data_IF_367283693242
#
_entry.id   IF_367283693242
#
_cell.length_a   1.000
_cell.length_b   1.000
_cell.length_c   1.000
_cell.angle_alpha   90.00
_cell.angle_beta   90.00
_cell.angle_gamma   90.00
#
_symmetry.space_group_name_H-M   'P 1'
#
loop_
_entity.id
_entity.type
_entity.pdbx_description
1 polymer ?
#
# COMPACT_ATOMS: atom_id res chain seq x y z
N UNK A 1 1.00 -15.69 5.44
CA UNK A 1 1.34 -14.93 4.11
C UNK A 1 2.57 -14.40 4.54
N UNK A 2 3.32 -14.49 3.24
CA UNK A 2 5.34 -13.58 3.49
C UNK A 2 5.00 -12.25 3.44
N UNK A 3 5.56 -11.24 3.80
CA UNK A 3 4.95 -9.93 3.53
C UNK A 3 5.54 -9.75 2.36
N UNK A 4 6.07 -10.26 1.77
CA UNK A 4 6.22 -9.95 0.22
C UNK A 4 5.35 -10.67 -0.75
N UNK A 5 4.64 -11.78 -0.26
CA UNK A 5 3.37 -12.03 -1.04
C UNK A 5 2.03 -10.85 -0.44
N UNK A 6 2.18 -9.96 0.61
CA UNK A 6 0.78 -9.39 0.76
C UNK A 6 1.69 -7.96 0.07
N UNK A 7 2.88 -7.48 -0.45
CA UNK A 7 3.01 -6.52 -1.27
C UNK A 7 2.60 -6.47 -2.51
N UNK A 8 3.01 -7.93 -3.06
CA UNK A 8 2.35 -8.70 -4.47
C UNK A 8 0.96 -8.50 -4.79
N UNK A 9 0.36 -8.78 -3.70
CA UNK A 9 -1.20 -8.46 -3.53
C UNK A 9 -1.75 -7.44 -3.70
N UNK A 10 -1.41 -6.49 -2.80
CA UNK A 10 -1.28 -5.01 -2.78
C UNK A 10 -1.10 -4.63 -4.12
N UNK A 11 -0.19 -4.60 -5.07
CA UNK A 11 0.14 -4.23 -6.78
C UNK A 11 -1.21 -4.75 -7.31
N UNK A 12 -1.36 -5.80 -7.44
CA UNK A 12 -2.52 -6.35 -8.37
C UNK A 12 -3.61 -5.54 -7.78
N UNK A 13 -3.66 -6.07 -6.75
CA UNK A 13 -5.45 -4.71 -6.42
C UNK A 13 -5.19 -3.56 -6.47
N UNK A 14 -4.13 -2.70 -6.72
CA UNK A 14 -4.10 -1.49 -6.99
C UNK A 14 -4.28 -1.34 -8.88
N UNK A 15 -3.13 -2.43 -9.59
CA UNK A 15 -3.45 -1.83 -10.66
C UNK A 15 -5.17 -2.74 -11.41
N UNK A 16 -5.79 -3.25 -10.67
CA UNK A 16 -6.57 -3.84 -11.00
C UNK A 16 -7.67 -2.81 -10.63
N UNK A 17 -7.53 -2.07 -9.34
CA UNK A 17 -8.80 -0.98 -9.23
C UNK A 17 -8.61 0.45 -10.28
N UNK A 18 -7.32 0.35 -10.70
CA UNK A 18 -6.78 1.32 -11.64
C UNK A 18 -7.39 0.94 -13.14
N UNK A 19 -7.61 -0.22 -13.44
CA UNK A 19 -8.18 -0.79 -15.11
C UNK A 19 -9.84 -0.14 -14.43
N UNK A 20 -10.45 -0.64 -13.69
CA UNK A 20 -12.18 -0.58 -13.70
C UNK A 20 -11.97 1.06 -13.18
N UNK A 21 -11.35 1.68 -12.48
CA UNK A 21 -11.70 3.15 -12.41
C UNK A 21 -11.81 3.80 -14.33
N UNK A 22 -10.81 3.50 -14.87
CA UNK A 22 -10.22 3.61 -16.51
C UNK A 22 -11.69 3.08 -17.00
N UNK A 23 -12.06 2.14 -16.85
CA UNK A 23 -13.48 1.72 -17.66
C UNK A 23 -14.82 1.91 -17.36
N UNK A 24 -14.71 2.42 -15.95
CA UNK A 24 -16.10 3.12 -15.23
C UNK A 24 -16.17 3.72 -14.03
N UNK A 25 -15.74 5.07 -14.24
CA UNK A 25 -15.62 6.16 -13.78
C UNK A 25 -16.91 6.27 -12.79
N UNK A 26 -16.67 5.81 -11.30
CA UNK A 26 -18.12 5.99 -10.64
C UNK A 26 -17.78 5.79 -9.00
N UNK A 27 -18.33 6.25 -8.01
CA UNK A 27 -18.10 7.02 -6.74
C UNK A 27 -17.06 6.26 -6.20
N UNK A 28 -17.64 4.76 -6.42
CA UNK A 28 -17.48 3.42 -5.87
C UNK A 28 -16.17 2.72 -6.14
N UNK A 29 -15.68 3.25 -7.31
CA UNK A 29 -14.09 3.42 -7.77
C UNK A 29 -13.17 4.14 -7.42
N UNK A 30 -13.93 5.44 -6.97
CA UNK A 30 -12.59 6.47 -6.66
C UNK A 30 -12.66 6.00 -5.16
N UNK A 31 -13.51 5.47 -4.54
CA UNK A 31 -13.58 5.49 -2.58
C UNK A 31 -12.11 4.07 -2.64
N UNK A 32 -12.17 3.23 -3.85
CA UNK A 32 -11.37 2.15 -3.73
C UNK A 32 -9.92 2.46 -3.97
N UNK A 33 -9.91 3.71 -5.06
CA UNK A 33 -8.50 4.02 -4.87
C UNK A 33 -8.31 4.74 -3.80
N UNK A 34 -9.01 5.59 -3.06
CA UNK A 34 -8.82 6.70 -2.24
C UNK A 34 -7.86 5.14 -0.69
N UNK A 35 -8.89 4.49 -0.45
CA UNK A 35 -8.21 3.38 0.36
C UNK A 35 -7.25 2.40 -0.22
N UNK A 36 -6.59 2.38 -1.22
CA UNK A 36 -5.80 2.00 -1.84
C UNK A 36 -4.61 2.90 -1.72
N UNK A 37 -4.95 4.21 -1.62
CA UNK A 37 -3.29 4.81 -1.73
C UNK A 37 -3.34 5.05 0.09
N UNK A 38 -4.30 5.25 0.63
CA UNK A 38 -4.19 5.38 1.94
C UNK A 38 -3.37 4.38 3.06
N UNK A 39 -3.78 3.21 2.17
CA UNK A 39 -2.89 1.49 2.64
C UNK A 39 -1.45 1.73 2.42
N UNK A 40 -1.17 2.41 1.17
CA UNK A 40 -0.03 2.56 0.73
C UNK A 40 0.74 3.72 2.00
N UNK A 41 0.47 4.64 2.36
CA UNK A 41 1.16 5.35 2.86
C UNK A 41 1.39 5.10 4.28
N UNK A 42 0.27 3.65 4.79
CA UNK A 42 0.30 3.20 6.21
C UNK A 42 1.49 2.22 6.42
N UNK A 43 1.91 2.00 4.87
CA UNK A 43 2.59 0.93 4.70
C UNK A 43 3.86 1.65 5.00
N UNK A 44 4.22 2.55 4.27
CA UNK A 44 5.59 3.19 3.87
C UNK A 44 6.05 4.08 5.34
N UNK A 45 5.08 4.61 5.88
CA UNK A 45 5.09 4.93 7.03
C UNK A 45 5.68 3.73 8.32
N UNK A 46 4.88 2.70 8.13
CA UNK A 46 5.47 1.75 9.18
C UNK A 46 6.79 1.04 8.95
N UNK A 47 7.26 0.64 7.52
CA UNK A 47 8.65 0.76 7.01
C UNK A 47 9.70 1.49 7.45
N UNK A 48 8.76 2.78 7.33
CA UNK A 48 10.12 3.92 7.70
C UNK A 48 10.61 3.78 9.27
N UNK A 49 9.48 3.73 9.97
CA UNK A 49 9.71 3.45 11.43
C UNK A 49 10.51 2.20 12.05
N UNK A 50 10.01 0.88 11.38
CA UNK A 50 10.96 -0.32 11.61
C UNK A 50 12.83 0.34 11.37
N UNK A 51 12.45 0.93 10.22
CA UNK A 51 13.96 1.08 9.92
C UNK A 51 15.01 1.63 10.44
N UNK A 52 14.45 2.90 11.33
CA UNK A 52 14.62 3.82 12.30
C UNK A 52 15.08 3.35 13.62
N UNK A 53 13.98 2.66 13.96
CA UNK A 53 14.23 1.76 15.12
C UNK A 53 15.12 0.95 15.01
N UNK A 54 15.77 0.21 13.62
CA UNK A 54 16.41 -0.60 13.61
C UNK A 54 18.16 -0.03 13.40
N UNK A 55 18.23 1.01 12.92
CA UNK A 55 19.11 1.96 12.69
C UNK A 55 19.87 2.94 14.08
N UNK A 56 18.46 3.10 15.03
CA UNK A 56 18.69 2.92 16.58
C UNK A 56 19.07 2.22 17.36
N UNK A 57 19.15 1.00 17.07
CA UNK A 57 19.39 0.09 18.06
C UNK A 57 20.79 -0.57 17.36
N UNK A 58 21.38 -0.12 16.22
CA UNK A 58 22.55 -0.69 15.84
C UNK A 58 23.57 0.26 15.75
N UNK A 59 23.00 1.29 16.82
CA UNK A 59 24.01 2.63 16.84
C UNK A 59 24.57 2.36 18.57
N UNK A 60 23.90 1.55 19.25
CA UNK A 60 24.27 1.00 20.94
C UNK A 60 24.90 -0.59 20.66
#
# INVERSE_FOLDING_TARGET
>A
MTRKTLMYLFIMLTGFAIGIYSNFPNIGTLMLMAVLIAAAVIMILYNISIGLKKRRQNKR
#
